data_IF_225748746698
#
_entry.id   IF_225748746698
#
_cell.length_a   1.000
_cell.length_b   1.000
_cell.length_c   1.000
_cell.angle_alpha   90.00
_cell.angle_beta   90.00
_cell.angle_gamma   90.00
#
_symmetry.space_group_name_H-M   'P 1'
#
loop_
_entity.id
_entity.type
_entity.pdbx_description
1 polymer ?
#
# COMPACT_ATOMS: atom_id res chain seq x y z
N UNK A 1 -27.28 -34.41 -39.51
CA UNK A 1 -28.31 -34.16 -38.49
C UNK A 1 -27.85 -35.26 -37.17
N UNK A 2 -27.61 -34.92 -36.44
CA UNK A 2 -27.25 -35.94 -34.93
C UNK A 2 -27.65 -35.20 -33.82
N UNK A 3 -28.44 -35.01 -33.34
CA UNK A 3 -29.01 -34.14 -31.89
C UNK A 3 -29.18 -35.17 -30.76
N UNK A 4 -28.27 -35.33 -29.40
CA UNK A 4 -28.64 -35.61 -28.35
C UNK A 4 -27.69 -34.55 -27.69
N UNK A 5 -28.05 -33.80 -26.74
CA UNK A 5 -28.44 -33.30 -25.44
C UNK A 5 -27.24 -33.35 -24.77
N UNK A 6 -26.85 -32.13 -24.16
CA UNK A 6 -27.10 -32.00 -22.82
C UNK A 6 -27.06 -30.56 -22.45
N UNK A 7 -28.35 -29.32 -23.36
CA UNK A 7 -28.28 -27.54 -22.88
C UNK A 7 -28.95 -27.97 -21.57
N UNK A 8 -28.11 -27.49 -20.56
CA UNK A 8 -29.23 -27.28 -19.25
C UNK A 8 -29.69 -26.07 -19.29
N UNK A 9 -31.25 -26.22 -19.10
CA UNK A 9 -31.92 -25.22 -19.19
C UNK A 9 -32.22 -24.47 -17.27
N UNK A 10 -31.24 -23.25 -16.85
CA UNK A 10 -31.69 -22.90 -15.44
C UNK A 10 -33.12 -21.77 -15.81
N UNK A 11 -33.64 -22.21 -14.55
CA UNK A 11 -34.63 -20.69 -13.88
C UNK A 11 -34.06 -19.69 -12.85
N UNK A 12 -34.66 -18.21 -13.47
CA UNK A 12 -34.21 -17.35 -12.33
C UNK A 12 -33.86 -17.77 -11.33
N UNK A 13 -32.98 -17.49 -10.92
CA UNK A 13 -32.34 -17.84 -9.18
C UNK A 13 -31.54 -18.97 -9.53
N UNK A 14 -31.71 -20.01 -10.17
CA UNK A 14 -31.43 -21.22 -9.87
C UNK A 14 -29.45 -21.34 -9.59
N UNK A 15 -28.76 -22.19 -8.78
CA UNK A 15 -27.88 -22.26 -8.56
C UNK A 15 -26.87 -23.63 -9.52
N UNK A 16 -26.21 -22.88 -10.55
CA UNK A 16 -25.85 -23.59 -11.52
C UNK A 16 -24.71 -24.64 -10.91
N UNK A 17 -23.75 -24.17 -10.02
CA UNK A 17 -22.69 -25.03 -9.14
C UNK A 17 -22.37 -24.10 -7.57
N UNK A 18 -21.95 -24.48 -6.90
CA UNK A 18 -21.75 -23.62 -5.78
C UNK A 18 -19.80 -23.84 -5.52
N UNK A 19 -19.17 -22.87 -5.12
CA UNK A 19 -17.74 -22.55 -4.53
C UNK A 19 -17.27 -23.64 -3.68
N UNK A 20 -16.30 -24.10 -3.53
CA UNK A 20 -15.88 -25.16 -2.85
C UNK A 20 -16.65 -26.61 -3.71
N UNK A 21 -16.95 -26.64 -4.60
CA UNK A 21 -17.57 -27.92 -5.03
C UNK A 21 -16.95 -28.64 -5.72
N UNK A 22 -16.64 -29.76 -5.99
CA UNK A 22 -15.75 -30.71 -7.23
C UNK A 22 -16.23 -30.15 -8.89
N UNK A 23 -15.53 -29.40 -9.51
CA UNK A 23 -16.04 -29.28 -11.21
C UNK A 23 -15.68 -30.39 -11.78
N UNK A 24 -16.23 -31.31 -12.35
CA UNK A 24 -15.82 -32.38 -13.67
C UNK A 24 -16.69 -31.54 -15.15
N UNK A 25 -17.35 -30.77 -14.66
CA UNK A 25 -17.95 -30.20 -15.95
C UNK A 25 -17.58 -28.63 -16.12
N UNK A 26 -17.70 -27.86 -17.42
CA UNK A 26 -17.93 -26.40 -17.88
C UNK A 26 -19.17 -26.33 -18.38
N UNK A 27 -19.51 -24.84 -18.51
CA UNK A 27 -20.59 -24.79 -19.43
C UNK A 27 -20.41 -23.42 -20.11
N UNK A 28 -20.63 -24.00 -21.53
CA UNK A 28 -20.81 -22.49 -22.47
C UNK A 28 -22.49 -21.65 -22.37
N UNK A 29 -22.43 -20.91 -22.00
CA UNK A 29 -23.64 -19.80 -22.34
C UNK A 29 -23.97 -19.62 -23.94
N UNK A 30 -25.41 -20.49 -24.01
CA UNK A 30 -26.26 -20.02 -24.91
C UNK A 30 -27.10 -19.45 -25.10
N UNK A 31 -27.52 -19.06 -24.31
CA UNK A 31 -28.65 -17.75 -24.18
C UNK A 31 -28.59 -17.31 -22.31
N UNK A 32 -29.16 -16.40 -22.44
CA UNK A 32 -29.37 -15.75 -20.69
C UNK A 32 -28.25 -15.46 -19.92
N UNK A 33 -28.07 -14.97 -18.77
CA UNK A 33 -27.07 -14.41 -18.03
C UNK A 33 -27.02 -15.29 -17.22
N UNK A 34 -25.64 -15.31 -16.36
CA UNK A 34 -25.19 -15.89 -14.84
C UNK A 34 -23.80 -14.54 -14.43
N UNK A 35 -25.02 -15.11 -13.19
CA UNK A 35 -23.93 -14.23 -12.22
C UNK A 35 -22.92 -14.91 -11.56
N UNK A 36 -21.94 -14.52 -11.15
CA UNK A 36 -20.72 -15.45 -10.47
C UNK A 36 -20.71 -14.65 -8.71
N UNK A 37 -20.15 -15.58 -8.13
CA UNK A 37 -20.27 -14.98 -6.97
C UNK A 37 -19.20 -15.18 -5.58
N UNK A 38 -18.90 -14.68 -4.98
CA UNK A 38 -17.55 -15.05 -3.98
C UNK A 38 -18.30 -15.07 -2.66
N UNK A 39 -18.23 -16.21 -1.92
CA UNK A 39 -17.87 -16.33 -0.58
C UNK A 39 -17.22 -14.78 0.26
N UNK A 40 -17.54 -14.37 1.07
CA UNK A 40 -16.74 -13.14 1.87
C UNK A 40 -16.76 -13.31 3.35
N UNK A 41 -15.82 -12.69 4.36
CA UNK A 41 -16.08 -12.78 5.82
C UNK A 41 -17.09 -11.37 5.46
N UNK A 42 -17.49 -10.44 5.02
CA UNK A 42 -18.71 -9.30 5.15
C UNK A 42 -20.18 -9.73 4.06
N UNK A 43 -19.56 -11.24 3.75
CA UNK A 43 -21.01 -11.49 3.22
C UNK A 43 -20.79 -11.76 1.68
N UNK A 44 -21.65 -12.43 0.37
CA UNK A 44 -21.37 -12.77 -0.87
C UNK A 44 -21.08 -11.41 -2.02
N UNK A 45 -20.45 -11.28 -2.41
CA UNK A 45 -19.75 -10.73 -3.62
C UNK A 45 -20.07 -11.16 -4.76
N UNK A 46 -20.58 -10.02 -5.55
CA UNK A 46 -20.67 -10.61 -6.88
C UNK A 46 -19.34 -9.89 -7.82
N UNK A 47 -18.48 -10.90 -8.55
CA UNK A 47 -17.56 -10.82 -8.90
C UNK A 47 -17.84 -10.33 -10.64
N UNK A 48 -18.55 -10.89 -10.80
CA UNK A 48 -19.22 -10.85 -12.78
C UNK A 48 -20.74 -11.02 -12.77
N UNK A 49 -21.36 -10.61 -13.57
CA UNK A 49 -22.69 -11.57 -14.56
C UNK A 49 -21.82 -11.64 -16.09
N UNK A 50 -22.35 -12.41 -16.44
CA UNK A 50 -21.91 -12.87 -17.77
C UNK A 50 -23.12 -13.09 -18.52
N UNK A 51 -22.56 -13.78 -20.04
CA UNK A 51 -23.72 -13.56 -21.01
C UNK A 51 -23.50 -14.71 -22.15
N UNK A 52 -24.53 -14.17 -23.57
CA UNK A 52 -24.37 -15.45 -24.14
C UNK A 52 -22.70 -15.19 -24.88
N UNK A 53 -22.03 -17.20 -25.10
CA UNK A 53 -20.84 -17.25 -25.17
C UNK A 53 -19.46 -17.22 -24.29
N UNK A 54 -19.93 -16.72 -23.42
CA UNK A 54 -18.97 -17.07 -21.71
C UNK A 54 -19.01 -18.11 -21.38
N UNK A 55 -17.71 -18.66 -20.74
CA UNK A 55 -17.94 -19.76 -20.38
C UNK A 55 -17.19 -19.63 -18.54
N UNK A 56 -18.07 -20.47 -18.46
CA UNK A 56 -17.75 -20.89 -16.39
C UNK A 56 -17.49 -22.33 -15.89
N UNK A 57 -16.79 -22.35 -14.86
CA UNK A 57 -16.36 -23.35 -14.63
C UNK A 57 -15.21 -24.31 -15.27
N UNK A 58 -14.54 -23.47 -16.15
CA UNK A 58 -13.49 -24.21 -16.73
C UNK A 58 -12.37 -24.46 -15.63
N UNK A 59 -12.09 -23.36 -14.89
CA UNK A 59 -10.79 -23.25 -14.32
C UNK A 59 -10.78 -25.01 -13.37
N UNK A 60 -11.74 -25.45 -12.45
CA UNK A 60 -11.91 -26.68 -11.96
C UNK A 60 -11.72 -27.94 -13.21
N UNK A 61 -11.68 -27.94 -14.31
CA UNK A 61 -11.61 -28.42 -15.23
C UNK A 61 -10.09 -28.85 -15.77
N UNK A 62 -9.22 -27.03 -15.72
CA UNK A 62 -8.02 -27.47 -16.31
C UNK A 62 -7.22 -27.50 -14.72
N UNK A 63 -6.86 -26.86 -13.79
CA UNK A 63 -5.91 -26.80 -12.62
C UNK A 63 -6.59 -27.75 -11.41
N UNK A 64 -7.57 -28.85 -11.68
CA UNK A 64 -8.16 -29.69 -10.83
C UNK A 64 -8.73 -28.98 -9.07
N UNK A 65 -8.46 -28.04 -9.20
CA UNK A 65 -8.97 -27.10 -7.72
C UNK A 65 -10.50 -27.56 -8.24
N UNK A 66 -11.28 -27.36 -6.59
CA UNK A 66 -12.50 -27.01 -6.18
C UNK A 66 -13.43 -25.49 -6.99
N UNK A 67 -14.40 -25.41 -7.70
CA UNK A 67 -15.02 -24.31 -7.88
C UNK A 67 -14.66 -22.91 -6.80
N UNK A 68 -13.83 -22.25 -7.77
CA UNK A 68 -13.77 -20.71 -7.57
C UNK A 68 -14.77 -19.97 -6.60
N UNK A 69 -15.84 -19.68 -7.27
CA UNK A 69 -16.95 -19.12 -6.94
C UNK A 69 -18.32 -19.82 -7.23
N UNK A 70 -19.51 -19.23 -6.89
CA UNK A 70 -20.75 -20.01 -6.98
C UNK A 70 -21.49 -19.05 -8.26
N UNK A 71 -22.15 -19.96 -9.12
CA UNK A 71 -22.62 -19.54 -10.35
C UNK A 71 -24.15 -19.88 -10.49
N UNK A 72 -24.86 -18.55 -10.97
CA UNK A 72 -26.49 -18.35 -10.59
C UNK A 72 -27.18 -17.53 -11.81
N UNK A 73 -27.89 -18.73 -12.22
CA UNK A 73 -28.97 -17.93 -13.44
C UNK A 73 -29.42 -16.66 -13.20
N UNK A 74 -29.67 -15.38 -13.74
CA UNK A 74 -30.51 -14.08 -13.90
C UNK A 74 -30.95 -14.38 -15.29
N UNK A 75 -32.73 -14.48 -14.57
CA UNK A 75 -33.48 -15.06 -15.64
C UNK A 75 -33.36 -16.34 -16.18
N UNK A 76 -34.14 -16.49 -17.62
CA UNK A 76 -33.78 -17.92 -18.00
C UNK A 76 -32.42 -18.44 -18.37
N UNK A 77 -31.87 -19.16 -18.14
CA UNK A 77 -30.41 -19.32 -18.90
C UNK A 77 -29.84 -20.62 -19.67
N UNK A 78 -29.55 -20.61 -20.77
CA UNK A 78 -29.68 -21.69 -21.63
C UNK A 78 -28.19 -21.93 -21.61
N UNK A 79 -27.25 -23.53 -21.17
CA UNK A 79 -25.80 -23.71 -21.39
C UNK A 79 -25.81 -25.18 -21.46
N UNK A 80 -24.73 -25.17 -22.28
CA UNK A 80 -24.25 -26.42 -22.85
C UNK A 80 -23.00 -26.53 -21.63
N UNK A 81 -23.25 -27.91 -21.55
CA UNK A 81 -22.68 -28.58 -20.59
C UNK A 81 -21.71 -29.30 -21.71
N UNK A 82 -19.81 -29.38 -21.28
CA UNK A 82 -19.02 -30.21 -21.58
C UNK A 82 -18.02 -30.44 -20.55
N UNK A 83 -18.49 -31.86 -20.94
CA UNK A 83 -17.53 -32.47 -19.64
C UNK A 83 -15.82 -32.94 -19.84
N UNK A 84 -14.68 -33.38 -19.37
CA UNK A 84 -13.91 -33.44 -19.70
C UNK A 84 -13.30 -34.25 -21.00
N UNK A 85 -14.48 -35.36 -21.15
CA UNK A 85 -13.49 -36.15 -22.07
C UNK A 85 -13.89 -35.76 -23.36
N UNK A 86 -15.40 -35.19 -23.35
CA UNK A 86 -15.89 -34.13 -24.70
C UNK A 86 -14.70 -33.02 -25.06
N UNK A 87 -14.50 -32.22 -23.93
CA UNK A 87 -12.88 -31.20 -24.21
C UNK A 87 -12.06 -31.72 -24.97
N UNK A 88 -11.55 -32.94 -24.24
CA UNK A 88 -10.11 -33.65 -24.98
C UNK A 88 -10.31 -34.01 -26.25
N UNK A 89 -11.25 -34.63 -26.56
CA UNK A 89 -11.68 -35.38 -28.01
C UNK A 89 -12.30 -33.75 -29.07
N UNK A 90 -12.68 -33.05 -28.77
CA UNK A 90 -13.15 -32.04 -29.32
C UNK A 90 -11.98 -31.02 -29.37
N UNK A 91 -11.26 -30.66 -28.39
CA UNK A 91 -9.32 -30.15 -29.08
C UNK A 91 -8.82 -30.78 -30.71
N UNK A 92 -8.94 -31.87 -30.79
CA UNK A 92 -8.94 -32.31 -31.96
C UNK A 92 -9.23 -32.39 -33.14
N UNK A 93 -10.16 -31.94 -32.94
CA UNK A 93 -11.36 -31.52 -34.24
C UNK A 93 -11.83 -30.10 -34.46
N UNK A 94 -11.95 -29.43 -33.38
CA UNK A 94 -11.82 -27.92 -33.51
C UNK A 94 -11.06 -26.90 -32.50
N UNK A 95 -9.76 -26.48 -32.94
CA UNK A 95 -8.88 -25.87 -31.39
C UNK A 95 -9.60 -24.17 -31.63
N UNK A 96 -10.74 -23.68 -32.22
CA UNK A 96 -11.29 -23.10 -32.04
C UNK A 96 -11.63 -22.28 -30.33
N UNK A 97 -12.25 -23.67 -30.17
CA UNK A 97 -12.70 -23.87 -28.59
C UNK A 97 -11.63 -23.22 -27.42
N UNK A 98 -10.56 -24.02 -27.56
CA UNK A 98 -9.23 -23.92 -26.97
C UNK A 98 -8.61 -22.19 -27.02
N UNK A 99 -8.65 -21.84 -28.21
CA UNK A 99 -8.35 -20.35 -28.37
C UNK A 99 -9.40 -19.59 -27.23
N UNK A 100 -10.81 -19.72 -28.03
CA UNK A 100 -11.63 -19.11 -26.89
C UNK A 100 -11.69 -19.06 -25.81
N UNK A 101 -11.25 -20.48 -25.04
CA UNK A 101 -10.82 -20.15 -23.57
C UNK A 101 -9.35 -19.81 -23.29
N UNK A 102 -8.27 -20.00 -23.56
CA UNK A 102 -7.23 -18.92 -23.48
C UNK A 102 -7.57 -17.78 -24.01
N UNK A 103 -8.87 -17.07 -24.61
CA UNK A 103 -8.87 -15.67 -24.89
C UNK A 103 -9.52 -15.19 -23.37
N UNK A 104 -10.45 -15.73 -23.20
CA UNK A 104 -11.95 -15.92 -21.72
C UNK A 104 -10.42 -15.90 -20.80
N UNK A 105 -9.80 -16.41 -20.41
CA UNK A 105 -8.66 -16.56 -19.54
C UNK A 105 -7.71 -15.27 -19.49
N UNK A 106 -7.16 -14.83 -20.56
CA UNK A 106 -6.24 -13.49 -20.85
C UNK A 106 -6.97 -12.89 -20.60
N UNK A 107 -8.06 -12.38 -21.04
CA UNK A 107 -9.14 -11.15 -20.59
C UNK A 107 -9.46 -11.09 -19.04
N UNK A 108 -9.49 -12.45 -18.56
CA UNK A 108 -10.32 -12.73 -16.81
C UNK A 108 -8.89 -12.13 -15.99
N UNK A 109 -8.05 -12.97 -16.67
CA UNK A 109 -6.52 -12.55 -15.82
C UNK A 109 -6.17 -10.44 -16.30
N UNK A 110 -5.91 -10.30 -17.59
CA UNK A 110 -5.68 -8.55 -17.86
C UNK A 110 -7.14 -8.19 -16.81
N UNK A 111 -8.15 -8.30 -16.73
CA UNK A 111 -9.46 -8.01 -15.74
C UNK A 111 -8.84 -7.77 -14.43
N UNK A 112 -8.87 -9.21 -13.82
CA UNK A 112 -8.26 -9.20 -12.41
C UNK A 112 -6.49 -8.35 -12.14
N UNK A 113 -5.85 -7.98 -12.83
CA UNK A 113 -4.47 -7.42 -13.01
C UNK A 113 -4.92 -5.72 -12.99
N UNK A 114 -5.89 -5.61 -13.64
CA UNK A 114 -6.30 -4.16 -13.78
C UNK A 114 -6.66 -3.63 -12.88
N UNK A 115 -7.83 -4.40 -12.34
CA UNK A 115 -8.70 -4.45 -11.13
C UNK A 115 -8.10 -4.31 -9.55
N UNK A 116 -6.78 -5.41 -9.34
CA UNK A 116 -5.68 -5.28 -8.70
C UNK A 116 -4.96 -4.13 -8.69
N UNK A 117 -4.45 -3.51 -9.68
CA UNK A 117 -3.81 -2.09 -10.24
C UNK A 117 -4.80 -0.67 -9.70
N UNK A 118 -6.43 -1.24 -9.95
CA UNK A 118 -7.25 -0.41 -9.08
C UNK A 118 -7.20 -0.78 -7.86
N UNK A 119 -7.09 -1.60 -7.44
CA UNK A 119 -7.28 -1.78 -5.84
C UNK A 119 -5.99 -1.65 -5.15
N UNK A 120 -4.86 -1.58 -5.76
CA UNK A 120 -3.72 -0.83 -5.12
C UNK A 120 -3.42 0.36 -5.15
N UNK A 121 -3.98 1.09 -6.52
CA UNK A 121 -4.15 2.42 -6.38
C UNK A 121 -5.19 3.09 -5.09
N UNK A 122 -6.26 2.32 -5.18
CA UNK A 122 -7.23 2.76 -4.11
C UNK A 122 -6.96 2.19 -2.95
N UNK A 123 -5.97 1.19 -2.55
CA UNK A 123 -5.73 0.89 -0.98
C UNK A 123 -4.82 1.61 -1.07
N UNK A 124 -3.50 1.63 -1.51
CA UNK A 124 -2.53 3.59 -1.52
C UNK A 124 -3.05 4.36 -1.52
N UNK A 125 -4.02 4.63 -2.05
CA UNK A 125 -4.97 5.76 -2.48
C UNK A 125 -5.62 6.57 -0.77
N UNK A 126 -6.56 5.03 -0.49
CA UNK A 126 -6.97 5.21 1.02
C UNK A 126 -5.96 5.33 2.21
N UNK A 127 -4.96 4.35 2.38
CA UNK A 127 -4.17 4.64 3.57
C UNK A 127 -3.14 5.87 3.14
N UNK A 128 -2.61 5.99 1.76
CA UNK A 128 -2.21 7.36 1.75
C UNK A 128 -2.73 8.90 2.03
N UNK A 129 -4.28 8.31 2.58
CA UNK A 129 -5.18 9.91 2.66
C UNK A 129 -4.96 9.87 4.49
N UNK A 130 -4.31 8.67 5.26
CA UNK A 130 -4.78 9.04 7.14
C UNK A 130 -2.93 8.65 7.37
N UNK A 131 -1.94 8.82 6.50
CA UNK A 131 -0.38 8.44 7.53
C UNK A 131 -0.02 10.00 7.47
N UNK A 132 -0.23 10.26 8.77
CA UNK A 132 0.47 11.49 9.19
C UNK A 132 2.11 11.41 9.49
N UNK A 133 2.64 12.70 8.99
CA UNK A 133 3.74 12.56 9.13
C UNK A 133 4.55 12.02 10.09
N UNK A 134 3.72 12.24 11.34
CA UNK A 134 4.23 12.20 12.83
C UNK A 134 4.30 10.20 12.51
N UNK A 135 3.80 9.64 11.86
CA UNK A 135 3.15 8.21 12.07
C UNK A 135 4.53 7.55 11.65
N UNK A 136 4.84 8.23 10.00
CA UNK A 136 5.91 7.62 9.70
C UNK A 136 7.59 7.86 10.49
N UNK A 137 7.45 9.21 11.34
CA UNK A 137 8.58 9.34 12.04
C UNK A 137 8.57 8.50 13.00
N UNK A 138 7.49 8.30 14.02
CA UNK A 138 7.39 6.82 14.74
C UNK A 138 8.00 5.24 14.34
N UNK A 139 7.71 5.45 13.11
CA UNK A 139 8.08 3.74 12.76
C UNK A 139 9.30 3.70 12.14
N UNK A 140 10.18 5.27 11.97
CA UNK A 140 11.27 5.17 10.97
C UNK A 140 12.51 5.18 13.08
N UNK A 141 11.64 5.82 13.32
CA UNK A 141 12.13 6.01 14.78
C UNK A 141 12.00 4.54 15.84
N UNK A 142 11.20 3.95 15.49
CA UNK A 142 11.04 2.43 16.38
C UNK A 142 12.22 1.13 15.35
N UNK A 143 12.72 1.39 14.29
CA UNK A 143 13.17 0.48 13.57
C UNK A 143 14.89 1.05 14.02
N UNK A 144 15.12 2.49 14.31
CA UNK A 144 16.26 2.99 14.55
C UNK A 144 16.70 2.50 16.00
N UNK A 145 15.30 2.42 16.96
CA UNK A 145 15.87 2.30 18.23
C UNK A 145 16.00 0.65 18.54
N UNK A 146 15.28 0.00 17.67
CA UNK A 146 16.06 -1.82 17.61
C UNK A 146 17.17 -2.16 17.10
N UNK A 147 18.00 -0.89 16.32
CA UNK A 147 19.47 -1.86 16.01
C UNK A 147 20.19 -1.06 16.67
N UNK A 148 20.07 0.70 16.88
CA UNK A 148 21.06 1.40 17.50
C UNK A 148 20.69 1.46 18.88
N UNK A 149 21.51 1.11 19.74
CA UNK A 149 21.50 1.09 21.35
C UNK A 149 21.69 2.76 21.58
N UNK A 150 20.54 3.27 21.30
CA UNK A 150 20.46 5.14 22.45
C UNK A 150 19.36 4.79 23.49
N UNK A 151 19.52 5.80 24.18
CA UNK A 151 18.72 6.23 25.39
C UNK A 151 17.70 7.25 25.17
N UNK A 152 18.16 8.26 23.95
CA UNK A 152 16.95 8.54 23.60
C UNK A 152 17.20 8.92 21.59
N UNK A 153 15.86 9.39 21.04
CA UNK A 153 15.96 9.42 19.98
C UNK A 153 15.00 10.35 19.42
N UNK A 154 15.29 10.95 18.50
CA UNK A 154 14.00 11.93 17.60
C UNK A 154 14.10 12.20 16.25
N UNK A 155 13.06 12.08 15.71
CA UNK A 155 13.25 12.62 14.17
C UNK A 155 12.43 14.21 14.53
N UNK A 156 13.66 15.47 13.46
CA UNK A 156 13.21 16.68 13.11
C UNK A 156 12.62 16.93 11.77
N UNK A 157 12.28 17.79 11.20
CA UNK A 157 11.16 17.90 9.99
C UNK A 157 11.45 19.56 10.18
N UNK A 158 12.38 20.13 8.73
CA UNK A 158 12.23 21.83 8.53
C UNK A 158 10.80 22.04 8.46
N UNK A 159 10.40 23.03 9.49
CA UNK A 159 9.08 23.87 8.66
C UNK A 159 9.40 25.08 7.67
N UNK A 160 7.98 25.25 7.27
CA UNK A 160 8.32 26.52 6.54
C UNK A 160 9.04 27.69 7.20
N UNK A 161 8.77 27.92 8.31
CA UNK A 161 9.69 29.00 8.94
C UNK A 161 11.33 28.66 9.01
N UNK A 162 11.67 27.91 8.58
CA UNK A 162 13.27 27.52 8.60
C UNK A 162 13.50 26.66 10.25
N UNK A 163 13.01 26.36 10.92
CA UNK A 163 13.15 26.34 11.93
C UNK A 163 12.57 24.39 12.27
N UNK A 164 13.91 23.80 12.50
CA UNK A 164 13.78 22.05 13.05
C UNK A 164 12.85 21.79 14.06
N UNK A 165 11.95 21.26 13.89
CA UNK A 165 10.93 20.93 14.89
C UNK A 165 10.44 19.36 14.69
N UNK A 166 10.71 19.07 16.61
CA UNK A 166 10.35 17.27 16.69
C UNK A 166 8.97 16.89 16.14
N UNK A 167 9.14 15.95 15.05
CA UNK A 167 8.08 15.20 14.85
C UNK A 167 7.77 13.99 15.40
N UNK A 168 8.91 12.98 16.26
CA UNK A 168 8.85 11.76 17.17
C UNK A 168 9.95 12.00 17.70
N UNK A 169 9.77 11.33 18.71
CA UNK A 169 10.96 11.01 19.88
C UNK A 169 10.39 9.73 20.57
N UNK A 170 11.34 9.15 21.41
CA UNK A 170 12.07 8.41 22.62
C UNK A 170 12.66 8.65 23.67
N UNK A 171 12.61 8.25 24.57
CA UNK A 171 13.33 8.76 25.95
C UNK A 171 12.41 9.37 27.40
N UNK A 172 13.28 9.21 28.24
CA UNK A 172 12.70 9.04 29.62
C UNK A 172 11.97 10.78 29.27
N UNK A 173 12.37 11.80 28.30
CA UNK A 173 11.46 13.24 28.33
C UNK A 173 12.20 13.16 27.24
N UNK A 174 10.73 12.61 26.20
CA UNK A 174 10.64 13.36 24.75
C UNK A 174 9.92 14.95 25.05
N UNK A 175 10.85 15.91 24.87
CA UNK A 175 10.21 17.23 24.12
C UNK A 175 10.04 17.29 23.65
N UNK A 176 8.65 17.40 23.28
CA UNK A 176 8.48 17.44 21.51
C UNK A 176 8.54 19.40 21.07
N UNK A 177 8.99 20.29 22.15
CA UNK A 177 8.85 21.40 22.36
C UNK A 177 9.79 22.45 21.43
N UNK A 178 11.01 21.58 21.47
CA UNK A 178 12.35 22.15 20.92
C UNK A 178 12.34 22.52 19.61
N UNK A 179 12.68 23.49 19.29
CA UNK A 179 13.02 24.24 17.97
C UNK A 179 14.21 24.48 17.71
N UNK A 180 14.74 24.61 16.28
CA UNK A 180 16.37 24.98 15.82
C UNK A 180 16.18 25.48 15.07
N UNK A 181 16.83 26.40 14.75
CA UNK A 181 17.64 27.15 13.43
C UNK A 181 18.49 26.61 12.95
N UNK A 182 18.43 26.49 11.61
CA UNK A 182 19.17 26.23 10.76
C UNK A 182 20.65 26.72 10.98
N UNK A 183 21.62 25.45 10.74
CA UNK A 183 23.30 26.36 11.36
C UNK A 183 22.86 26.45 13.02
N UNK A 184 22.37 26.35 13.53
CA UNK A 184 22.20 26.23 15.21
C UNK A 184 22.10 25.06 15.74
N UNK A 185 23.26 24.24 17.07
CA UNK A 185 23.28 23.46 17.24
C UNK A 185 24.03 21.93 16.27
N UNK A 186 24.11 20.96 16.62
CA UNK A 186 25.04 20.09 15.80
C UNK A 186 23.73 19.95 14.69
N UNK A 187 22.67 19.03 15.27
CA UNK A 187 21.34 19.10 14.36
C UNK A 187 21.21 20.23 13.38
N UNK A 188 21.32 21.27 13.44
CA UNK A 188 21.32 22.54 12.57
C UNK A 188 22.24 22.43 11.03
N UNK A 189 23.27 22.52 12.23
CA UNK A 189 24.97 22.41 11.09
C UNK A 189 24.91 21.01 10.50
N UNK A 190 24.29 19.46 10.82
CA UNK A 190 24.02 18.75 9.96
C UNK A 190 22.79 18.78 9.00
N UNK A 191 21.99 19.52 8.75
CA UNK A 191 20.58 20.27 7.91
C UNK A 191 21.80 21.04 6.90
N UNK A 192 22.34 21.44 7.73
CA UNK A 192 22.85 22.86 6.39
C UNK A 192 23.77 22.06 5.82
N UNK A 193 24.72 21.00 6.49
CA UNK A 193 25.84 20.33 5.76
C UNK A 193 25.50 19.12 4.79
N UNK A 194 24.47 18.90 5.48
CA UNK A 194 23.79 17.30 4.34
C UNK A 194 24.84 16.30 4.84
N UNK A 195 25.72 16.17 5.90
CA UNK A 195 27.18 15.27 6.33
C UNK A 195 26.47 14.57 7.58
N UNK A 196 26.56 13.33 7.73
CA UNK A 196 26.12 12.29 9.01
C UNK A 196 27.18 12.40 9.53
N UNK A 197 26.94 12.79 11.23
CA UNK A 197 28.27 12.71 12.13
C UNK A 197 28.21 12.16 12.97
N UNK A 198 29.03 11.83 14.35
CA UNK A 198 29.24 10.36 15.08
C UNK A 198 30.00 11.43 16.16
N UNK A 199 29.29 11.93 16.97
CA UNK A 199 30.08 12.53 18.25
C UNK A 199 29.65 11.74 19.63
N UNK A 200 31.05 11.55 19.83
CA UNK A 200 31.06 10.61 21.16
C UNK A 200 31.58 11.46 22.67
N UNK A 201 31.89 12.67 22.27
CA UNK A 201 31.84 13.65 23.48
C UNK A 201 31.62 15.13 23.16
N UNK A 202 29.86 15.40 23.29
CA UNK A 202 29.33 16.69 22.77
C UNK A 202 29.98 17.69 23.59
N UNK A 203 30.39 17.59 24.70
CA UNK A 203 30.64 18.50 25.29
C UNK A 203 31.98 19.27 25.40
N UNK A 204 32.28 18.50 24.12
CA UNK A 204 34.07 19.14 23.83
C UNK A 204 33.27 19.76 22.29
N UNK A 205 32.27 19.55 22.14
CA UNK A 205 31.69 20.44 20.34
C UNK A 205 31.26 21.68 20.51
N UNK A 206 31.71 22.94 20.09
CA UNK A 206 31.62 23.95 20.20
C UNK A 206 30.36 24.12 19.91
N UNK A 207 29.50 23.39 18.66
CA UNK A 207 28.21 24.08 18.45
C UNK A 207 26.79 22.86 19.53
N UNK A 208 27.56 22.06 20.85
CA UNK A 208 26.74 21.80 21.37
C UNK A 208 25.44 23.08 22.02
N UNK A 209 24.65 22.91 21.97
CA UNK A 209 23.38 23.34 22.64
C UNK A 209 23.06 22.90 23.46
N UNK A 210 23.49 23.25 24.92
CA UNK A 210 22.89 22.56 26.20
C UNK A 210 20.99 22.80 26.31
N UNK A 211 20.73 21.59 26.39
CA UNK A 211 19.05 21.37 26.34
C UNK A 211 18.75 21.44 28.22
N UNK A 212 18.01 21.00 28.05
CA UNK A 212 17.24 20.61 29.27
C UNK A 212 17.52 19.14 30.07
N UNK A 213 18.05 17.93 28.85
CA UNK A 213 18.56 17.29 29.33
C UNK A 213 20.06 16.87 28.43
N UNK A 214 20.62 15.93 30.10
CA UNK A 214 22.27 15.86 29.46
C UNK A 214 22.33 15.01 28.44
N UNK A 215 23.43 15.38 27.52
CA UNK A 215 23.77 15.03 26.47
C UNK A 215 25.06 14.26 26.39
N UNK A 216 25.92 12.99 26.38
CA UNK A 216 26.98 12.47 26.51
C UNK A 216 27.58 12.64 24.61
N UNK A 217 27.00 11.36 24.19
CA UNK A 217 26.92 11.34 22.72
C UNK A 217 25.94 11.55 22.23
N UNK A 218 26.48 11.76 20.50
CA UNK A 218 25.01 11.97 19.43
C UNK A 218 25.71 11.18 18.39
N UNK A 219 24.52 10.77 17.71
CA UNK A 219 24.91 10.57 16.36
C UNK A 219 23.36 11.41 15.67
N UNK A 220 24.21 12.35 14.40
CA UNK A 220 22.96 12.60 13.84
C UNK A 220 23.36 12.18 12.23
N UNK A 221 22.39 12.00 11.85
CA UNK A 221 22.34 12.09 10.33
C UNK A 221 20.92 12.67 9.41
N UNK A 222 21.08 13.22 8.14
CA UNK A 222 20.44 14.17 7.25
C UNK A 222 18.99 13.27 7.09
N UNK A 223 17.82 13.57 7.30
CA UNK A 223 17.13 13.35 5.78
C UNK A 223 17.38 14.25 4.51
N UNK A 224 17.44 13.32 3.34
CA UNK A 224 17.83 14.60 2.00
C UNK A 224 17.13 13.50 1.32
N UNK A 225 16.65 14.24 -0.08
CA UNK A 225 16.12 13.90 -1.02
C UNK A 225 16.34 14.84 -1.87
N UNK A 226 17.52 14.04 -3.34
CA UNK A 226 18.61 14.86 -4.19
C UNK A 226 19.41 15.85 -3.40
N UNK A 227 19.20 17.15 -3.85
CA UNK A 227 19.92 18.13 -3.27
C UNK A 227 19.29 18.74 -1.67
N UNK A 228 18.26 18.59 -1.64
CA UNK A 228 17.48 19.32 -0.20
C UNK A 228 17.23 18.34 1.01
N UNK A 229 17.97 19.08 2.04
CA UNK A 229 17.82 18.53 3.43
C UNK A 229 16.94 18.69 3.90
N UNK A 230 15.95 18.46 4.59
CA UNK A 230 14.83 18.84 4.82
C UNK A 230 14.39 18.12 6.27
N UNK A 231 15.17 17.64 7.05
CA UNK A 231 15.42 16.85 8.44
C UNK A 231 16.37 15.92 8.57
N UNK A 232 16.39 16.34 10.11
CA UNK A 232 17.56 14.95 10.74
C UNK A 232 16.87 14.24 11.69
N UNK A 233 17.39 12.65 11.36
CA UNK A 233 17.83 11.68 12.92
C UNK A 233 18.43 11.78 13.96
N UNK A 234 18.21 12.24 14.71
CA UNK A 234 19.24 11.84 16.38
C UNK A 234 19.03 11.05 17.21
N UNK A 235 19.79 10.20 17.51
CA UNK A 235 20.17 9.34 18.70
C UNK A 235 21.27 9.89 19.74
N UNK A 236 20.42 9.45 20.83
CA UNK A 236 21.68 10.20 22.11
C UNK A 236 21.46 9.29 23.09
N UNK A 237 23.31 9.28 23.99
CA UNK A 237 22.97 8.32 25.57
C UNK A 237 23.31 9.87 26.07
N UNK A 238 22.50 9.59 27.46
CA UNK A 238 22.75 10.55 28.52
C UNK A 238 23.55 9.41 29.53
N UNK A 239 23.88 8.33 29.16
CA UNK A 239 24.75 7.48 30.07
C UNK A 239 26.08 7.55 29.12
N UNK A 240 27.41 6.70 29.62
CA UNK A 240 28.73 6.65 29.22
C UNK A 240 29.09 6.05 27.34
N UNK A 241 27.32 5.41 27.45
CA UNK A 241 27.66 4.71 25.95
C UNK A 241 28.17 5.60 25.08
N UNK A 242 28.71 5.04 24.06
CA UNK A 242 29.26 5.89 23.11
C UNK A 242 28.55 4.81 21.27
N UNK A 243 28.78 5.77 20.58
CA UNK A 243 28.41 5.09 19.28
C UNK A 243 30.02 4.47 18.39
N UNK A 244 29.59 3.65 17.53
CA UNK A 244 30.23 2.79 16.41
C UNK A 244 29.90 3.70 15.31
N UNK A 245 31.23 3.32 14.40
CA UNK A 245 31.11 3.61 12.91
C UNK A 245 29.82 2.53 12.19
N UNK A 246 29.64 1.22 12.86
CA UNK A 246 28.63 0.65 12.31
C UNK A 246 26.89 0.95 12.50
N UNK A 247 26.78 1.84 14.09
CA UNK A 247 26.05 2.36 14.18
C UNK A 247 25.07 3.52 13.07
N UNK A 248 26.22 4.22 12.90
CA UNK A 248 26.18 5.86 11.83
C UNK A 248 25.80 5.10 10.35
N UNK A 249 26.38 3.97 9.67
CA UNK A 249 26.35 3.28 8.61
C UNK A 249 24.75 2.84 8.55
N UNK A 250 24.26 2.04 9.51
CA UNK A 250 22.93 1.86 9.78
C UNK A 250 21.96 2.78 9.38
N UNK A 251 22.38 3.71 10.60
CA UNK A 251 21.40 4.71 10.56
C UNK A 251 21.16 5.80 9.28
N UNK A 252 22.50 6.17 8.73
CA UNK A 252 22.63 6.85 7.48
C UNK A 252 21.82 6.05 6.73
N UNK A 253 21.74 5.09 7.08
CA UNK A 253 21.03 3.82 5.56
C UNK A 253 19.58 3.84 5.42
N UNK A 254 19.44 3.81 7.42
CA UNK A 254 17.92 4.07 7.52
C UNK A 254 17.17 5.28 6.92
N UNK A 255 17.86 6.29 7.47
CA UNK A 255 17.62 7.77 6.80
C UNK A 255 18.21 8.13 5.24
N UNK A 256 18.13 7.17 4.23
CA UNK A 256 17.72 7.05 3.21
C UNK A 256 16.60 6.82 2.44
N UNK A 257 16.03 5.55 3.30
CA UNK A 257 14.95 5.06 3.00
C UNK A 257 13.58 5.88 3.47
N UNK A 258 13.71 5.98 4.54
CA UNK A 258 13.08 7.17 5.52
C UNK A 258 12.77 8.16 4.79
N UNK A 259 14.11 8.73 4.59
CA UNK A 259 14.21 10.21 3.56
C UNK A 259 12.99 10.46 2.31
N UNK A 260 12.82 8.96 1.67
CA UNK A 260 11.41 8.88 0.84
C UNK A 260 10.20 8.80 1.16
N UNK A 261 10.07 8.00 2.31
CA UNK A 261 8.62 8.23 2.79
C UNK A 261 8.14 9.04 3.55
N UNK A 262 9.08 10.14 4.15
CA UNK A 262 8.67 11.12 4.98
C UNK A 262 8.40 12.24 4.16
N UNK A 263 9.48 12.37 2.81
CA UNK A 263 9.05 13.77 1.86
C UNK A 263 7.77 13.37 1.48
N UNK A 264 7.32 11.96 0.69
CA UNK A 264 6.51 11.67 0.55
C UNK A 264 4.67 11.71 1.13
N UNK A 265 4.74 11.89 2.21
CA UNK A 265 3.76 12.53 2.96
C UNK A 265 4.35 13.99 3.05
N UNK A 266 5.19 14.36 3.29
CA UNK A 266 5.43 15.52 3.60
C UNK A 266 4.55 16.33 2.26
N UNK A 267 4.91 15.75 0.97
CA UNK A 267 4.38 16.28 -0.24
C UNK A 267 2.88 16.04 -0.07
N UNK A 268 2.25 15.13 0.04
CA UNK A 268 0.92 15.11 0.05
C UNK A 268 -0.12 15.72 1.32
N UNK A 269 0.75 16.33 2.72
CA UNK A 269 -0.11 17.07 3.82
C UNK A 269 0.28 18.42 3.00
N UNK A 270 1.02 18.89 2.71
CA UNK A 270 0.91 20.26 1.62
C UNK A 270 0.05 20.26 0.55
N UNK A 271 -0.29 19.30 0.07
CA UNK A 271 -1.81 19.34 -1.13
C UNK A 271 -2.63 19.10 -0.80
N UNK A 272 -3.00 18.70 0.19
CA UNK A 272 -4.55 18.72 1.05
C UNK A 272 -4.65 19.91 2.00
N UNK A 273 -3.42 20.75 2.39
CA UNK A 273 -3.81 21.82 2.73
C UNK A 273 -4.40 22.88 1.84
N UNK A 274 -3.55 23.13 0.71
CA UNK A 274 -3.99 23.88 -0.45
C UNK A 274 -5.35 23.73 -1.00
N UNK A 275 -5.38 22.20 -1.18
CA UNK A 275 -6.91 21.70 -1.64
C UNK A 275 -7.97 21.90 -0.72
N UNK A 276 -7.67 22.16 0.61
CA UNK A 276 -8.62 22.66 1.79
C UNK A 276 -8.83 24.08 1.74
N UNK A 277 -8.25 25.00 1.95
CA UNK A 277 -7.95 26.22 1.16
C UNK A 277 -9.17 27.11 0.29
N UNK A 278 -8.23 26.33 -0.73
CA UNK A 278 -9.39 26.69 -2.25
C UNK A 278 -10.61 26.38 -2.04
N UNK A 279 -11.27 24.65 -1.21
CA UNK A 279 -12.50 24.75 -0.92
C UNK A 279 -13.03 25.56 -0.01
N UNK A 280 -12.51 26.02 1.10
CA UNK A 280 -12.66 27.35 1.97
C UNK A 280 -13.10 28.70 1.26
N UNK A 281 -12.37 29.09 0.45
CA UNK A 281 -12.55 30.13 -0.53
C UNK A 281 -13.71 30.01 -1.65
N UNK A 282 -14.01 28.80 -2.22
CA UNK A 282 -14.68 28.67 -3.02
C UNK A 282 -16.04 28.82 -2.37
N UNK A 283 -16.30 28.26 -1.05
CA UNK A 283 -17.44 28.04 -0.21
C UNK A 283 -17.72 29.36 0.61
N UNK A 284 -16.78 30.53 0.80
CA UNK A 284 -17.16 32.00 1.73
C UNK A 284 -17.53 32.81 0.23
N UNK A 285 -17.34 32.69 -1.18
CA UNK A 285 -17.74 33.30 -2.34
C UNK A 285 -19.17 32.81 -2.27
N UNK A 286 -19.44 31.57 -2.31
CA UNK A 286 -20.90 31.34 -2.33
C UNK A 286 -21.79 31.70 -1.64
N UNK A 287 -21.35 32.12 0.22
CA UNK A 287 -22.38 32.98 0.76
C UNK A 287 -22.34 34.03 0.79
N UNK A 288 -21.41 34.92 0.27
CA UNK A 288 -21.36 36.13 0.20
C UNK A 288 -22.49 36.95 -0.83
N UNK A 289 -22.77 35.81 -1.80
CA UNK A 289 -23.86 36.20 -3.05
C UNK A 289 -25.47 35.75 -2.39
N UNK A 290 -25.86 35.89 -1.76
CA UNK A 290 -27.40 35.78 -0.53
C UNK A 290 -27.63 37.27 -0.54
#
# INVERSE_FOLDING_TARGET
MNGGELGRVCADGEIIFKEGEKGEVMYVIQSGRVRITKQTLDGDITIATLERGEIIGEMSLFDKLPRSATAIACGEARLLSIDKKKLFSNISRDPTLVFRILETMSQRIRKLNENLAKLEKDRVGILKLYVKVEDICCMVLEEAKNAVKADNGSVMILNDEKLLSVKAAFGEKSDHTVKLAVGYGIAGDVLNTGTAELINNVSMDARFVHGTMPVKSLLCVPLKCRNDVFGVINMSNSSERLFSLNDLEFLSLLSLYASIAIQNALNFSRLKTVADEMLMRVTMLNTVTI
#
